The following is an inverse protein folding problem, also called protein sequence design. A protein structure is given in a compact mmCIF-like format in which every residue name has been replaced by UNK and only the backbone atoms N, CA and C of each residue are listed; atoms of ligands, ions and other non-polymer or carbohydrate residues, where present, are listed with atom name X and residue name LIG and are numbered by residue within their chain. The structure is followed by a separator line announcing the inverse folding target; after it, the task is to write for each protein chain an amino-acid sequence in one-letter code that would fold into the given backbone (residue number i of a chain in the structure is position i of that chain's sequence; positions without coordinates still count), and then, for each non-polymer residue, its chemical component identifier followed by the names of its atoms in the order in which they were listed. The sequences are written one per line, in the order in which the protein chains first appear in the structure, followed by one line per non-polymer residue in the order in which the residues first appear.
data_IF_829318400876
#
_entry.id   IF_829318400876
#
_cell.length_a   1.000
_cell.length_b   1.000
_cell.length_c   1.000
_cell.angle_alpha   90.00
_cell.angle_beta   90.00
_cell.angle_gamma   90.00
#
_symmetry.space_group_name_H-M   'P 1'
#
loop_
_entity.id
_entity.type
_entity.pdbx_description
1 polymer ?
#
# COMPACT_ATOMS: atom_id res chain seq x y z
N UNK A 1 21.15 2.77 1.76
CA UNK A 1 21.45 1.77 1.52
C UNK A 1 20.99 0.81 2.61
N UNK A 2 19.95 0.18 2.90
CA UNK A 2 19.44 -0.32 3.88
C UNK A 2 20.20 -1.49 4.26
N UNK A 3 20.22 -2.16 5.55
CA UNK A 3 20.57 -3.33 5.61
C UNK A 3 19.64 -4.50 5.38
N UNK A 4 18.76 -4.65 4.89
CA UNK A 4 18.44 -5.65 4.55
C UNK A 4 18.12 -5.68 2.95
N UNK A 5 18.04 -4.38 2.17
CA UNK A 5 18.55 -4.62 1.03
C UNK A 5 19.68 -5.32 0.16
N UNK A 6 20.60 -4.69 1.40
CA UNK A 6 22.04 -4.99 1.07
C UNK A 6 22.55 -6.28 1.57
N UNK A 7 21.81 -6.99 2.50
CA UNK A 7 21.63 -8.65 2.48
C UNK A 7 21.18 -9.08 1.25
N UNK A 8 19.63 -8.33 0.25
CA UNK A 8 19.15 -9.06 -0.60
C UNK A 8 20.18 -8.62 -1.68
N UNK A 9 21.13 -7.94 -1.49
CA UNK A 9 22.22 -8.06 -3.01
C UNK A 9 22.66 -8.98 -3.10
N UNK A 10 23.15 -9.27 -1.82
CA UNK A 10 24.83 -10.32 -1.46
C UNK A 10 23.98 -11.55 -1.91
N UNK A 11 22.80 -11.81 -1.62
CA UNK A 11 22.05 -13.12 -1.92
C UNK A 11 21.54 -13.23 -3.53
N UNK A 12 21.39 -11.97 -4.44
CA UNK A 12 21.33 -11.84 -6.11
C UNK A 12 22.20 -12.20 -6.61
N UNK A 13 23.53 -11.32 -5.86
CA UNK A 13 24.96 -11.09 -6.68
C UNK A 13 25.37 -12.93 -6.83
N UNK A 14 25.06 -13.72 -5.56
CA UNK A 14 25.61 -15.35 -5.69
C UNK A 14 24.84 -15.72 -6.67
N UNK A 15 23.32 -15.40 -7.02
CA UNK A 15 22.93 -16.26 -8.34
C UNK A 15 22.97 -15.34 -9.62
N UNK A 16 23.59 -14.78 -9.41
CA UNK A 16 23.70 -13.91 -11.11
C UNK A 16 25.72 -14.68 -11.45
N UNK A 17 26.04 -14.87 -10.36
CA UNK A 17 27.50 -15.16 -10.64
C UNK A 17 27.65 -16.93 -11.08
N UNK A 18 26.65 -17.47 -10.83
CA UNK A 18 26.19 -18.71 -11.50
C UNK A 18 25.46 -18.91 -13.36
N UNK A 19 25.03 -17.65 -13.66
CA UNK A 19 24.31 -17.62 -14.41
C UNK A 19 24.95 -16.48 -15.67
N UNK A 20 24.64 -16.77 -17.21
CA UNK A 20 25.18 -15.36 -17.77
C UNK A 20 24.11 -14.75 -17.86
N UNK A 21 24.84 -13.25 -17.87
CA UNK A 21 24.06 -12.16 -17.75
C UNK A 21 23.01 -11.81 -18.65
N UNK A 22 22.98 -12.80 -20.01
CA UNK A 22 22.02 -12.52 -21.11
C UNK A 22 20.72 -13.48 -20.70
N UNK A 23 20.30 -14.13 -19.29
CA UNK A 23 19.11 -15.02 -19.46
C UNK A 23 18.39 -13.57 -18.03
N UNK A 24 17.74 -12.82 -18.46
CA UNK A 24 16.47 -11.88 -17.42
C UNK A 24 15.49 -12.69 -17.03
N UNK A 25 15.13 -13.68 -17.70
CA UNK A 25 14.13 -14.70 -16.99
C UNK A 25 14.69 -16.08 -15.98
N UNK A 26 15.71 -15.80 -16.50
CA UNK A 26 16.64 -17.37 -16.06
C UNK A 26 17.06 -16.89 -14.21
N UNK A 27 17.64 -15.38 -14.24
CA UNK A 27 17.68 -14.85 -12.74
C UNK A 27 16.66 -14.27 -11.88
N UNK A 28 15.91 -13.72 -12.62
CA UNK A 28 14.41 -13.88 -11.67
C UNK A 28 13.38 -15.67 -11.42
N UNK A 29 13.94 -16.30 -12.31
CA UNK A 29 13.24 -17.58 -11.22
C UNK A 29 14.11 -18.47 -10.68
N UNK A 30 15.39 -18.00 -10.48
CA UNK A 30 16.30 -18.32 -9.62
C UNK A 30 16.26 -17.77 -8.27
N UNK A 31 15.67 -16.60 -8.18
CA UNK A 31 15.25 -16.01 -7.07
C UNK A 31 13.82 -16.26 -6.94
N UNK A 32 13.29 -17.06 -7.30
CA UNK A 32 12.07 -17.16 -7.11
C UNK A 32 10.50 -16.21 -7.71
N UNK A 33 11.31 -15.47 -8.80
CA UNK A 33 10.18 -14.37 -8.94
C UNK A 33 9.70 -14.84 -10.54
N UNK A 34 8.71 -15.21 -11.00
CA UNK A 34 8.31 -15.66 -12.31
C UNK A 34 7.65 -14.12 -13.06
N UNK A 35 8.04 -13.49 -14.05
CA UNK A 35 7.53 -12.14 -14.16
C UNK A 35 6.35 -12.45 -15.12
N UNK A 36 6.87 -13.80 -15.94
CA UNK A 36 5.95 -13.95 -16.65
C UNK A 36 3.93 -14.86 -16.07
N UNK A 37 3.95 -14.67 -15.17
CA UNK A 37 2.92 -15.27 -14.18
C UNK A 37 1.85 -13.49 -14.68
N UNK A 38 2.17 -12.49 -14.31
CA UNK A 38 1.77 -11.18 -14.53
C UNK A 38 1.45 -10.57 -16.02
N UNK A 39 0.39 -9.87 -15.81
CA UNK A 39 -0.09 -9.22 -17.07
C UNK A 39 1.10 -8.60 -17.23
N UNK A 40 1.41 -8.16 -18.34
CA UNK A 40 2.22 -6.94 -18.79
C UNK A 40 1.36 -5.32 -19.29
N UNK A 41 2.08 -4.53 -19.33
CA UNK A 41 1.18 -3.18 -19.51
C UNK A 41 -0.02 -3.27 -20.90
N UNK A 42 0.44 -3.58 -21.79
CA UNK A 42 0.00 -4.03 -23.00
C UNK A 42 -1.40 -5.26 -23.21
N UNK A 43 -1.24 -5.91 -22.13
CA UNK A 43 -1.95 -6.74 -21.86
C UNK A 43 -3.20 -6.19 -21.35
N UNK A 44 -2.92 -5.00 -20.01
CA UNK A 44 -3.88 -4.75 -19.41
C UNK A 44 -4.29 -3.36 -20.32
N UNK A 45 -3.65 -3.11 -21.25
CA UNK A 45 -4.47 -2.13 -21.89
C UNK A 45 -5.73 -2.69 -22.99
N UNK A 46 -4.67 -3.92 -23.39
CA UNK A 46 -6.42 -4.54 -24.36
C UNK A 46 -7.16 -5.10 -23.32
N UNK A 47 -6.68 -5.45 -21.73
CA UNK A 47 -8.14 -5.34 -21.27
C UNK A 47 -9.17 -4.38 -20.87
N UNK A 48 -8.72 -3.32 -21.57
CA UNK A 48 -9.65 -2.24 -21.44
C UNK A 48 -9.25 -0.88 -20.26
N UNK A 49 -7.90 -1.63 -19.73
CA UNK A 49 -7.28 -0.67 -18.86
C UNK A 49 -6.92 0.63 -18.88
N UNK A 50 -6.75 1.82 -18.54
CA UNK A 50 -6.34 3.35 -18.69
C UNK A 50 -4.58 2.92 -18.67
N UNK A 51 -4.02 3.73 -19.99
CA UNK A 51 -2.88 3.33 -20.05
C UNK A 51 -1.48 3.92 -18.80
N UNK A 52 -2.06 4.81 -18.09
CA UNK A 52 -1.10 5.04 -16.88
C UNK A 52 -1.51 4.27 -15.94
N UNK A 53 -2.77 3.73 -15.71
CA UNK A 53 -2.63 2.31 -14.26
C UNK A 53 -2.62 1.43 -14.80
N UNK A 54 -2.49 1.21 -15.92
CA UNK A 54 -1.84 -0.20 -16.69
C UNK A 54 -0.56 -0.21 -15.90
N UNK A 55 0.27 0.69 -16.38
CA UNK A 55 1.40 0.85 -16.01
C UNK A 55 1.68 0.02 -14.19
N UNK A 56 1.00 1.77 -13.66
CA UNK A 56 1.26 0.94 -11.67
C UNK A 56 0.91 -0.03 -12.07
N UNK A 57 -0.22 -0.62 -12.70
CA UNK A 57 -0.65 -1.87 -12.13
C UNK A 57 0.14 -3.20 -12.50
N UNK A 58 0.65 -2.76 -13.82
CA UNK A 58 1.88 -3.85 -14.27
C UNK A 58 3.05 -3.84 -12.60
N UNK A 59 3.29 -2.71 -12.51
CA UNK A 59 4.58 -2.45 -11.27
C UNK A 59 4.08 -3.06 -10.36
N UNK A 60 2.98 -2.76 -9.49
CA UNK A 60 2.60 -3.36 -8.44
C UNK A 60 2.49 -5.00 -8.69
N UNK A 61 1.93 -5.05 -9.18
CA UNK A 61 2.07 -6.37 -9.65
C UNK A 61 3.25 -7.28 -9.76
N UNK A 62 4.48 -6.75 -10.34
CA UNK A 62 5.66 -7.20 -9.96
C UNK A 62 6.56 -7.09 -8.62
N UNK A 63 5.94 -5.77 -7.79
CA UNK A 63 6.23 -5.79 -6.50
C UNK A 63 5.99 -6.78 -5.62
N UNK A 64 4.44 -7.21 -6.39
CA UNK A 64 3.79 -8.61 -5.42
C UNK A 64 4.12 -9.65 -5.66
N UNK A 65 5.21 -9.90 -7.10
CA UNK A 65 5.92 -11.69 -6.76
C UNK A 65 6.74 -11.29 -5.53
N UNK A 66 7.72 -10.26 -6.17
CA UNK A 66 9.08 -9.91 -5.52
C UNK A 66 8.73 -10.28 -4.11
N UNK A 67 7.64 -9.77 -3.33
CA UNK A 67 7.61 -9.76 -2.07
C UNK A 67 7.07 -11.26 -1.85
N UNK A 68 6.84 -11.82 -2.37
CA UNK A 68 6.05 -13.18 -2.35
C UNK A 68 7.65 -13.95 -2.07
N UNK A 69 8.25 -14.01 -3.16
CA UNK A 69 9.51 -14.76 -3.34
C UNK A 69 10.79 -14.25 -2.02
N UNK A 70 10.65 -13.49 -1.44
CA UNK A 70 11.49 -13.06 -0.52
C UNK A 70 10.77 -12.58 0.83
N UNK A 71 9.58 -13.25 1.26
CA UNK A 71 8.90 -13.42 2.45
C UNK A 71 9.50 -14.41 2.65
N UNK A 72 9.83 -15.65 2.25
CA UNK A 72 10.58 -16.64 3.12
C UNK A 72 11.84 -16.79 3.61
N UNK A 73 12.55 -15.57 3.30
CA UNK A 73 13.88 -15.73 3.21
C UNK A 73 13.74 -15.01 5.00
N UNK A 74 14.76 -15.33 5.92
CA UNK A 74 15.32 -14.82 7.41
C UNK A 74 14.65 -13.99 7.71
N UNK A 75 15.73 -12.53 6.71
CA UNK A 75 15.72 -11.04 6.72
C UNK A 75 14.26 -10.64 6.44
N UNK A 76 13.31 -10.74 6.01
CA UNK A 76 12.12 -10.30 5.84
C UNK A 76 11.24 -11.14 6.44
N UNK A 77 11.66 -11.56 8.45
CA UNK A 77 11.17 -12.64 9.07
C UNK A 77 10.51 -10.89 10.11
N UNK A 78 11.15 -9.78 9.75
CA UNK A 78 10.17 -8.98 10.22
C UNK A 78 9.11 -7.93 9.75
N UNK A 79 9.15 -7.90 8.63
CA UNK A 79 7.39 -7.77 7.66
C UNK A 79 7.11 -8.72 7.83
N UNK A 80 7.10 -10.00 7.29
CA UNK A 80 5.57 -11.09 7.46
C UNK A 80 5.57 -11.28 9.02
N UNK A 81 6.12 -10.85 10.62
CA UNK A 81 5.53 -10.75 11.69
C UNK A 81 4.85 -9.50 11.92
N UNK A 82 4.62 -8.81 10.98
CA UNK A 82 3.65 -7.23 10.94
C UNK A 82 2.54 -7.78 10.18
N UNK A 83 2.72 -7.65 8.95
CA UNK A 83 1.97 -7.82 7.47
C UNK A 83 1.25 -9.20 7.64
N UNK A 84 1.74 -10.24 7.91
CA UNK A 84 0.64 -11.70 8.24
C UNK A 84 0.12 -11.42 9.17
N UNK A 85 0.02 -10.76 10.37
CA UNK A 85 -1.19 -10.70 11.44
C UNK A 85 -2.19 -9.75 10.94
N UNK A 86 -2.00 -8.66 10.53
CA UNK A 86 -2.41 -7.46 9.98
C UNK A 86 -3.58 -7.95 8.87
N UNK A 87 -2.94 -8.67 7.81
CA UNK A 87 -3.75 -9.16 6.61
C UNK A 87 -4.85 -10.50 7.08
N UNK A 88 -4.57 -11.18 8.18
CA UNK A 88 -5.47 -12.05 8.70
C UNK A 88 -6.29 -11.39 9.88
N UNK A 89 -5.95 -10.31 10.37
CA UNK A 89 -6.45 -9.15 11.08
C UNK A 89 -7.91 -8.53 10.27
N UNK A 90 -7.52 -7.38 9.49
CA UNK A 90 -7.99 -6.84 8.77
C UNK A 90 -8.94 -6.99 6.90
N UNK A 91 -8.12 -7.94 6.55
CA UNK A 91 -8.45 -8.21 5.38
C UNK A 91 -8.86 -10.13 5.35
N UNK A 92 -10.04 -10.79 6.42
CA UNK A 92 -10.37 -11.55 6.26
C UNK A 92 -11.22 -12.31 4.92
N UNK A 93 -12.14 -11.13 4.85
CA UNK A 93 -13.12 -11.73 3.67
C UNK A 93 -13.84 -10.53 2.51
N UNK A 94 -13.04 -9.27 2.54
CA UNK A 94 -13.59 -7.91 2.00
C UNK A 94 -15.02 -7.23 3.05
N UNK A 95 -15.13 -6.39 2.05
CA UNK A 95 -16.26 -5.64 2.86
C UNK A 95 -17.96 -6.33 3.09
N UNK A 96 -18.33 -6.49 4.19
CA UNK A 96 -18.46 -5.20 5.45
C UNK A 96 -17.70 -5.90 6.56
N UNK A 97 -16.97 -7.40 5.89
CA UNK A 97 -16.47 -8.05 7.16
C UNK A 97 -14.66 -7.34 7.27
N UNK A 98 -14.14 -6.91 6.32
CA UNK A 98 -13.34 -6.52 5.81
C UNK A 98 -13.19 -4.92 5.22
N UNK A 99 -13.05 -3.73 6.05
CA UNK A 99 -13.40 -2.96 5.17
C UNK A 99 -11.82 -1.82 4.51
N UNK A 100 -10.98 -2.78 4.98
CA UNK A 100 -9.88 -2.19 3.80
C UNK A 100 -9.98 -3.49 3.03
N UNK A 101 -9.80 -2.49 1.70
CA UNK A 101 -10.01 -3.09 0.19
C UNK A 101 -8.55 -3.28 -0.14
N UNK A 102 -7.81 -4.95 -0.74
CA UNK A 102 -6.86 -5.47 -1.27
C UNK A 102 -6.07 -4.15 -1.67
N UNK A 103 -6.53 -3.37 -2.97
CA UNK A 103 -5.57 -2.36 -3.56
C UNK A 103 -4.95 -1.30 -2.61
N UNK A 104 -5.52 -0.98 -1.05
CA UNK A 104 -5.21 -0.03 -0.18
C UNK A 104 -4.37 -1.29 0.45
N UNK A 105 -4.62 -2.31 0.85
CA UNK A 105 -3.85 -3.13 2.28
C UNK A 105 -2.53 -3.60 1.42
N UNK A 106 -2.50 -3.65 0.26
CA UNK A 106 -1.70 -4.14 -0.45
C UNK A 106 -0.29 -2.61 -0.84
N UNK A 107 -0.64 -1.30 -1.10
CA UNK A 107 -0.20 -0.19 -0.91
C UNK A 107 0.43 -0.24 0.38
N UNK A 108 -0.35 -0.50 1.20
CA UNK A 108 0.25 -0.13 2.61
C UNK A 108 1.06 -1.12 3.09
N UNK A 109 1.17 -2.37 2.76
CA UNK A 109 2.00 -3.90 3.16
C UNK A 109 2.94 -3.17 2.21
N UNK A 110 3.49 -2.66 0.78
CA UNK A 110 4.60 -2.97 0.10
C UNK A 110 5.10 -1.79 -0.01
N UNK A 111 4.68 -0.32 0.12
CA UNK A 111 5.05 1.28 0.17
C UNK A 111 5.43 1.68 1.04
N UNK A 112 4.39 1.51 2.46
CA UNK A 112 4.23 2.24 3.73
C UNK A 112 4.51 1.42 4.92
N UNK A 113 4.80 0.14 5.01
CA UNK A 113 4.98 -0.86 5.94
C UNK A 113 6.86 -0.95 5.95
N UNK A 114 7.07 -0.06 7.39
CA UNK A 114 8.17 0.27 7.25
C UNK A 114 8.56 -0.92 8.51
N UNK A 115 9.66 -2.22 8.19
CA UNK A 115 10.29 -2.44 9.26
C UNK A 115 11.73 -2.93 8.92
N UNK A 116 12.27 -3.45 9.84
CA UNK A 116 13.69 -3.61 10.40
C UNK A 116 14.51 -1.97 11.07
N UNK A 117 15.98 -1.88 11.19
CA UNK A 117 16.18 -1.12 11.46
C UNK A 117 16.60 -0.04 11.09
N UNK A 118 16.47 -0.12 10.05
CA UNK A 118 16.60 1.34 8.58
C UNK A 118 15.06 1.34 8.59
N UNK A 119 14.15 0.86 9.03
CA UNK A 119 12.77 1.42 8.33
C UNK A 119 12.41 1.43 6.76
N UNK A 120 12.65 -0.07 6.19
CA UNK A 120 12.87 -0.55 5.00
C UNK A 120 11.20 -0.34 4.82
N UNK A 121 10.76 -0.37 3.28
CA UNK A 121 9.93 -0.95 3.11
C UNK A 121 9.85 -2.10 1.82
N UNK A 122 9.22 -2.68 1.65
CA UNK A 122 9.15 -4.17 -0.10
C UNK A 122 9.99 -3.25 -0.81
N UNK A 123 9.25 -1.94 -1.06
CA UNK A 123 9.96 -1.55 -2.29
C UNK A 123 10.92 -0.99 -2.69
N UNK A 124 11.86 -0.19 -1.05
CA UNK A 124 12.94 0.37 -1.28
C UNK A 124 13.89 -1.08 -1.62
N UNK A 125 13.87 -2.11 -0.98
CA UNK A 125 14.35 -3.53 -0.77
C UNK A 125 14.26 -3.79 -2.77
N UNK A 126 13.33 -3.56 -2.99
CA UNK A 126 13.43 -3.91 -4.59
C UNK A 126 14.16 -2.67 -5.57
N UNK A 127 13.69 -1.29 -4.80
CA UNK A 127 14.64 -0.10 -5.28
C UNK A 127 16.11 -0.92 -5.73
N UNK A 128 16.89 -1.32 -4.31
CA UNK A 128 18.20 -1.37 -4.06
C UNK A 128 18.24 -2.60 -4.76
N UNK A 129 18.04 -3.73 -5.34
CA UNK A 129 18.41 -4.78 -6.15
C UNK A 129 17.60 -4.82 -8.04
N UNK A 130 17.05 -3.85 -8.06
CA UNK A 130 16.42 -3.48 -9.50
C UNK A 130 16.68 -3.86 -10.70
N UNK A 131 18.64 -3.32 -10.51
CA UNK A 131 19.19 -3.11 -11.05
C UNK A 131 19.91 -4.44 -12.06
N UNK A 132 20.51 -5.15 -10.60
CA UNK A 132 20.81 -6.39 -10.53
C UNK A 132 19.66 -7.68 -11.10
N UNK A 133 17.91 -6.99 -11.20
CA UNK A 133 17.12 -8.00 -11.39
C UNK A 133 16.85 -7.55 -12.88
N UNK A 134 18.14 -6.41 -13.69
CA UNK A 134 17.59 -6.12 -14.81
C UNK A 134 16.19 -5.32 -15.42
N UNK A 135 15.93 -4.55 -14.33
CA UNK A 135 14.54 -4.07 -14.14
C UNK A 135 15.43 -2.31 -15.31
N UNK A 136 14.50 -2.30 -16.50
CA UNK A 136 14.99 -0.92 -17.02
C UNK A 136 14.54 0.30 -16.15
N UNK A 137 15.10 1.56 -16.71
CA UNK A 137 14.78 2.63 -15.86
C UNK A 137 13.87 3.35 -15.90
N UNK A 138 12.60 3.18 -17.06
CA UNK A 138 11.39 3.12 -17.00
C UNK A 138 10.55 2.86 -15.54
N UNK A 139 10.88 0.88 -15.26
CA UNK A 139 10.58 0.82 -14.25
C UNK A 139 11.20 1.11 -12.86
N UNK A 140 12.08 1.17 -12.77
CA UNK A 140 12.69 1.74 -11.52
C UNK A 140 12.22 2.86 -11.31
N UNK A 141 12.17 3.76 -12.47
CA UNK A 141 11.01 5.36 -12.03
C UNK A 141 9.65 4.86 -11.61
N UNK A 142 8.85 4.32 -12.31
CA UNK A 142 7.46 4.02 -12.15
C UNK A 142 7.58 3.57 -10.28
N UNK A 143 8.53 2.63 -9.91
CA UNK A 143 8.88 1.89 -8.55
C UNK A 143 9.22 3.41 -7.71
N UNK A 144 9.88 4.13 -8.23
CA UNK A 144 10.47 5.69 -7.05
C UNK A 144 9.19 6.25 -7.08
N UNK A 145 8.30 6.62 -8.07
CA UNK A 145 6.64 7.20 -8.33
C UNK A 145 6.02 6.52 -7.15
N UNK A 146 5.92 4.89 -6.88
CA UNK A 146 4.98 4.50 -6.09
C UNK A 146 5.07 4.18 -4.59
N UNK A 147 6.81 4.29 -4.94
CA UNK A 147 7.20 4.30 -3.22
C UNK A 147 7.18 6.05 -2.46
N UNK A 148 7.69 6.67 -3.22
CA UNK A 148 7.37 8.12 -2.94
C UNK A 148 5.81 9.15 -2.90
N UNK A 149 4.84 7.88 -3.49
CA UNK A 149 3.41 8.45 -2.73
C UNK A 149 2.99 7.78 -1.62
N UNK A 150 2.26 7.89 -1.06
CA UNK A 150 1.02 8.12 -0.18
C UNK A 150 -0.57 8.17 0.10
N UNK A 151 -1.35 7.45 1.09
CA UNK A 151 -2.46 8.03 1.14
C UNK A 151 -2.38 9.94 1.44
N UNK A 152 -3.86 10.41 1.20
CA UNK A 152 -3.80 11.70 1.09
C UNK A 152 -5.55 11.93 1.64
N UNK A 153 -5.74 13.21 1.97
CA UNK A 153 -6.83 13.55 2.21
C UNK A 153 -7.58 14.75 1.24
N UNK A 154 -8.22 14.77 0.70
CA UNK A 154 -8.63 15.31 -0.93
C UNK A 154 -10.05 15.67 -0.63
N UNK A 155 -10.45 17.22 -1.03
CA UNK A 155 -11.89 17.38 -1.45
C UNK A 155 -11.93 17.31 -3.07
N UNK A 156 -13.00 16.65 -3.24
CA UNK A 156 -13.41 16.64 -4.57
C UNK A 156 -14.28 18.10 -5.24
N UNK A 157 -13.39 18.64 -6.61
CA UNK A 157 -13.74 19.72 -6.64
C UNK A 157 -14.53 19.85 -7.82
N UNK A 158 -15.35 18.63 -8.41
CA UNK A 158 -16.04 18.38 -9.48
C UNK A 158 -15.39 17.35 -10.56
N UNK A 159 -15.77 17.14 -11.91
CA UNK A 159 -15.58 16.20 -12.90
C UNK A 159 -14.87 17.26 -14.14
N UNK A 160 -14.10 17.06 -14.78
CA UNK A 160 -13.33 17.50 -15.77
C UNK A 160 -12.91 16.74 -17.01
N UNK A 161 -13.76 16.76 -18.20
CA UNK A 161 -12.76 15.42 -19.31
C UNK A 161 -12.98 14.05 -19.13
N UNK A 162 -14.20 13.67 -18.36
CA UNK A 162 -14.41 12.48 -17.69
C UNK A 162 -13.26 12.12 -16.40
N UNK A 163 -12.00 13.19 -15.97
CA UNK A 163 -11.54 12.60 -14.72
C UNK A 163 -12.22 13.68 -13.47
N UNK A 164 -11.88 12.98 -12.28
CA UNK A 164 -12.13 13.73 -10.84
C UNK A 164 -10.90 14.50 -10.55
N UNK A 165 -11.50 15.94 -10.33
CA UNK A 165 -10.59 16.83 -10.00
C UNK A 165 -10.27 16.96 -8.36
N UNK A 166 -9.44 16.48 -7.70
CA UNK A 166 -9.27 16.24 -6.40
C UNK A 166 -8.15 17.67 -5.65
N UNK A 167 -8.76 18.58 -4.47
CA UNK A 167 -7.47 19.28 -3.97
C UNK A 167 -6.82 18.82 -2.95
N UNK A 168 -5.67 18.51 -2.42
CA UNK A 168 -5.40 18.07 -0.99
C UNK A 168 -5.68 19.50 0.06
N UNK A 169 -6.21 19.04 0.65
CA UNK A 169 -6.70 19.54 2.09
C UNK A 169 -5.81 20.62 2.78
N UNK A 170 -4.40 20.10 2.87
CA UNK A 170 -3.61 21.30 3.63
C UNK A 170 -2.32 21.78 2.87
N UNK A 171 -2.18 21.06 1.63
CA UNK A 171 -0.77 21.80 0.72
C UNK A 171 -2.03 22.57 -0.36
N UNK A 172 -3.08 22.25 -0.50
CA UNK A 172 -4.29 22.95 -1.51
C UNK A 172 -3.76 22.25 -3.15
N UNK A 173 -2.74 21.62 -2.93
CA UNK A 173 -2.50 21.05 -4.19
C UNK A 173 -3.54 20.11 -5.06
N UNK A 174 -3.72 20.81 -6.71
CA UNK A 174 -4.78 20.19 -7.21
C UNK A 174 -4.19 19.16 -8.26
N UNK A 175 -5.13 18.16 -8.33
CA UNK A 175 -4.75 16.29 -9.53
C UNK A 175 -6.03 16.41 -9.58
N UNK A 176 -5.88 16.20 -11.73
CA UNK A 176 -7.18 15.77 -12.37
C UNK A 176 -6.43 14.20 -12.44
N UNK A 177 -7.57 13.32 -11.94
CA UNK A 177 -7.47 12.28 -11.78
C UNK A 177 -8.27 11.27 -12.51
N UNK A 178 -7.77 10.10 -12.99
CA UNK A 178 -8.73 8.27 -13.43
C UNK A 178 -8.88 8.21 -11.94
N UNK A 179 -9.91 7.30 -11.91
CA UNK A 179 -10.13 6.85 -10.71
C UNK A 179 -10.67 5.20 -11.50
N UNK A 180 -9.46 4.01 -11.72
CA UNK A 180 -10.30 2.76 -12.07
C UNK A 180 -11.00 2.26 -11.33
N UNK A 181 -11.35 2.39 -10.36
CA UNK A 181 -12.43 1.59 -9.45
C UNK A 181 -13.74 2.25 -9.87
N UNK A 182 -14.32 3.61 -10.57
CA UNK A 182 -15.01 3.85 -11.34
C UNK A 182 -15.69 5.20 -10.86
N UNK A 183 -15.89 5.19 -9.67
CA UNK A 183 -16.32 5.90 -8.51
C UNK A 183 -16.09 7.48 -8.74
N UNK A 184 -17.23 8.32 -9.19
CA UNK A 184 -17.90 9.62 -9.98
C UNK A 184 -17.48 10.51 -8.91
N UNK A 185 -17.80 10.01 -7.16
CA UNK A 185 -18.11 11.30 -6.55
C UNK A 185 -19.42 12.65 -6.52
N UNK A 186 -18.81 12.96 -5.46
CA UNK A 186 -19.79 14.32 -5.79
C UNK A 186 -18.64 15.48 -5.01
N UNK A 187 -19.13 16.78 -5.75
CA UNK A 187 -18.47 17.76 -5.65
C UNK A 187 -18.65 18.09 -3.53
N UNK A 188 -17.59 18.96 -3.10
CA UNK A 188 -17.41 18.85 -1.78
C UNK A 188 -17.17 17.54 -0.96
N UNK A 189 -17.71 16.36 -1.87
CA UNK A 189 -16.96 15.18 -0.55
C UNK A 189 -15.84 15.17 -0.19
N UNK A 190 -14.96 14.69 0.45
CA UNK A 190 -13.73 14.00 1.09
C UNK A 190 -13.51 12.87 0.74
N UNK A 191 -11.85 12.37 0.06
CA UNK A 191 -11.45 11.39 -0.60
C UNK A 191 -10.30 11.40 0.42
N UNK A 192 -10.02 10.21 1.22
CA UNK A 192 -8.67 8.95 1.75
C UNK A 192 -8.51 8.43 0.73
N UNK A 193 -8.04 8.98 -0.13
CA UNK A 193 -7.23 8.28 -1.09
C UNK A 193 -5.56 8.17 -1.63
N UNK A 194 -4.94 7.32 -2.30
CA UNK A 194 -3.78 7.47 -3.08
C UNK A 194 -3.47 7.51 -4.40
N UNK A 195 -3.25 9.02 -4.55
CA UNK A 195 -2.60 9.23 -5.65
C UNK A 195 -1.22 9.42 -6.38
N UNK A 196 -1.64 8.38 -7.49
CA UNK A 196 -0.34 8.33 -8.07
C UNK A 196 0.21 9.12 -9.40
N UNK A 197 1.37 10.01 -9.41
CA UNK A 197 1.38 10.99 -10.93
C UNK A 197 1.33 10.75 -12.27
N UNK A 198 1.90 11.62 -12.75
CA UNK A 198 2.24 11.68 -13.80
C UNK A 198 3.42 11.12 -14.33
N UNK A 199 3.45 9.64 -14.97
CA UNK A 199 5.22 9.40 -15.24
C UNK A 199 6.00 10.35 -15.82
N UNK A 200 5.67 11.07 -17.03
CA UNK A 200 5.98 11.67 -17.92
C UNK A 200 5.32 12.77 -18.65
N UNK A 201 5.71 13.60 -19.49
CA UNK A 201 4.78 14.57 -20.09
C UNK A 201 3.74 13.94 -20.53
N UNK A 202 3.70 12.72 -21.53
CA UNK A 202 2.83 12.21 -21.97
C UNK A 202 1.22 12.25 -20.86
N UNK A 203 1.03 11.90 -19.86
CA UNK A 203 0.01 12.15 -19.25
C UNK A 203 -0.28 13.23 -18.62
N UNK A 204 -1.71 14.15 -18.70
CA UNK A 204 -1.74 15.50 -18.21
C UNK A 204 -2.70 14.93 -16.84
N UNK A 205 -2.51 13.69 -16.10
CA UNK A 205 -3.44 13.21 -15.22
C UNK A 205 -2.38 12.39 -14.14
N UNK A 206 -3.44 12.48 -13.38
CA UNK A 206 -2.71 11.38 -12.24
C UNK A 206 -3.93 9.85 -12.07
N UNK A 207 -3.81 9.06 -11.46
CA UNK A 207 -4.13 7.41 -11.04
C UNK A 207 -4.76 7.79 -9.37
N UNK A 208 -6.35 7.28 -9.20
CA UNK A 208 -6.24 7.47 -8.00
C UNK A 208 -6.30 5.83 -8.32
N UNK A 209 -5.34 5.40 -7.23
CA UNK A 209 -4.96 3.95 -7.32
C UNK A 209 -5.58 2.39 -6.39
N UNK A 210 -6.00 3.39 -5.35
CA UNK A 210 -6.44 2.46 -4.23
C UNK A 210 -8.14 2.89 -5.02
N UNK A 211 -9.19 1.64 -4.24
CA UNK A 211 -10.48 2.30 -4.17
C UNK A 211 -10.68 3.09 -3.05
N UNK A 212 -11.50 3.82 -3.35
CA UNK A 212 -11.76 5.32 -2.75
C UNK A 212 -12.75 5.16 -1.33
N UNK A 213 -12.02 5.32 -0.22
CA UNK A 213 -12.85 5.84 1.02
C UNK A 213 -13.05 7.11 0.89
N UNK A 214 -14.21 7.26 1.43
CA UNK A 214 -15.12 8.60 1.12
C UNK A 214 -15.26 9.29 3.13
N UNK A 215 -14.87 10.21 3.30
CA UNK A 215 -15.11 10.80 4.61
C UNK A 215 -16.22 11.37 4.53
N UNK A 216 -17.01 10.96 5.48
CA UNK A 216 -18.66 11.52 6.07
C UNK A 216 -18.43 11.78 7.00
N UNK A 217 -19.32 12.29 8.00
CA UNK A 217 -20.11 13.13 8.91
C UNK A 217 -19.35 14.01 9.57
N UNK A 218 -17.83 14.63 8.85
CA UNK A 218 -17.16 15.66 9.31
C UNK A 218 -16.81 16.75 8.49
N UNK A 219 -16.54 17.89 8.37
CA UNK A 219 -16.52 19.11 7.65
C UNK A 219 -14.82 18.92 7.50
N UNK A 220 -14.91 20.42 6.56
CA UNK A 220 -13.41 20.27 6.43
C UNK A 220 -12.75 21.05 7.12
N UNK A 221 -13.39 21.65 8.47
CA UNK A 221 -12.68 22.21 9.17
C UNK A 221 -12.16 21.06 10.12
N UNK A 222 -13.30 20.30 10.40
CA UNK A 222 -12.97 19.27 11.35
C UNK A 222 -11.90 18.37 11.10
N UNK A 223 -11.66 17.98 9.76
CA UNK A 223 -10.61 16.97 9.20
C UNK A 223 -9.27 18.18 8.97
N UNK A 224 -9.38 19.47 8.77
CA UNK A 224 -7.84 20.27 9.01
C UNK A 224 -7.52 20.50 10.10
N UNK A 225 -8.64 20.49 11.33
CA UNK A 225 -8.10 20.91 12.70
C UNK A 225 -7.74 19.33 12.99
N UNK A 226 -8.22 18.47 12.98
CA UNK A 226 -7.26 17.13 12.80
C UNK A 226 -6.00 17.19 12.23
N UNK A 227 -5.70 17.59 11.35
CA UNK A 227 -4.04 17.36 10.18
C UNK A 227 -3.46 18.27 11.08
N UNK A 228 -3.78 19.36 11.90
CA UNK A 228 -2.58 20.42 12.19
C UNK A 228 -2.88 20.05 13.87
N UNK A 229 -3.27 19.60 14.20
CA UNK A 229 -3.08 19.41 16.08
C UNK A 229 -2.19 18.01 15.71
N UNK A 230 -2.33 17.17 14.92
CA UNK A 230 -1.65 15.75 14.36
C UNK A 230 -0.18 16.56 14.14
N UNK A 231 0.01 17.21 13.02
CA UNK A 231 1.49 17.79 12.56
C UNK A 231 2.04 18.60 13.76
N UNK A 232 1.39 19.06 14.50
CA UNK A 232 2.46 19.86 15.39
C UNK A 232 2.80 18.67 16.46
N UNK A 233 2.31 17.75 17.08
CA UNK A 233 3.12 16.65 17.99
C UNK A 233 3.83 16.15 16.92
N UNK A 234 4.16 16.01 16.04
CA UNK A 234 5.19 15.13 15.48
C UNK A 234 6.64 16.21 15.36
N UNK A 235 6.57 16.97 15.78
CA UNK A 235 8.31 17.64 15.84
C UNK A 235 8.76 17.94 14.96
N UNK A 236 8.31 17.86 13.27
CA UNK A 236 9.20 18.29 12.06
C UNK A 236 8.88 19.60 11.95
N UNK A 237 9.80 20.79 11.54
CA UNK A 237 9.20 21.99 11.29
C UNK A 237 8.63 22.23 9.79
N UNK A 238 9.13 21.27 8.74
CA UNK A 238 8.58 21.05 7.30
C UNK A 238 7.17 20.44 7.37
N UNK A 239 6.15 21.37 7.78
CA UNK A 239 5.14 21.09 7.83
C UNK A 239 4.21 19.51 5.99
N UNK A 240 5.10 19.92 4.94
CA UNK A 240 4.81 19.05 3.88
C UNK A 240 5.52 17.82 3.66
N UNK A 241 6.80 18.01 4.75
CA UNK A 241 7.38 16.65 5.17
C UNK A 241 6.71 16.11 6.41
N UNK A 242 5.88 16.61 7.48
CA UNK A 242 5.67 15.87 8.47
C UNK A 242 4.23 15.20 8.00
N UNK A 243 3.25 16.11 7.17
CA UNK A 243 2.43 15.84 6.32
C UNK A 243 2.55 14.30 5.85
N UNK A 244 3.53 14.12 4.52
CA UNK A 244 4.01 12.97 4.41
C UNK A 244 4.15 12.38 4.82
N UNK A 245 4.88 12.20 6.09
CA UNK A 245 4.98 11.19 6.60
C UNK A 245 3.67 10.65 8.01
N UNK A 246 3.00 11.71 8.36
CA UNK A 246 1.70 11.46 8.77
C UNK A 246 1.05 10.39 7.88
N UNK A 247 0.32 10.83 6.83
CA UNK A 247 -0.10 10.32 5.84
C UNK A 247 0.34 8.98 5.24
N UNK A 248 1.81 8.88 5.11
CA UNK A 248 2.07 7.66 4.59
C UNK A 248 2.33 6.39 5.85
N UNK A 249 3.06 6.95 7.02
CA UNK A 249 3.11 5.87 7.89
C UNK A 249 2.59 5.97 8.96
N UNK A 250 1.77 6.56 9.17
CA UNK A 250 1.06 7.36 10.69
C UNK A 250 2.08 7.65 11.70
N UNK A 251 1.75 7.85 13.11
CA UNK A 251 2.15 7.53 14.65
C UNK A 251 2.69 6.36 15.23
N UNK A 252 1.50 5.42 14.33
CA UNK A 252 2.20 3.93 14.82
C UNK A 252 1.80 3.40 13.24
N UNK A 253 2.45 1.66 13.35
CA UNK A 253 2.41 1.34 12.21
C UNK A 253 1.01 0.34 11.66
N UNK A 254 0.04 0.30 12.47
CA UNK A 254 -1.48 -0.12 11.89
C UNK A 254 -1.77 1.44 12.24
N UNK A 255 -2.18 2.86 12.32
CA UNK A 255 -2.88 3.62 12.66
C UNK A 255 -3.73 3.72 11.70
N UNK A 256 -3.55 3.99 10.17
CA UNK A 256 -4.14 4.10 9.00
C UNK A 256 -5.91 3.05 9.18
N UNK A 257 -4.93 1.03 9.08
CA UNK A 257 -5.17 0.14 9.03
C UNK A 257 -6.40 0.16 10.22
N UNK A 258 -6.29 0.77 11.32
CA UNK A 258 -6.88 0.96 12.24
C UNK A 258 -8.33 1.77 12.10
N UNK A 259 -7.22 3.28 11.65
CA UNK A 259 -8.31 3.96 11.64
C UNK A 259 -9.70 3.81 10.68
N UNK A 260 -9.70 3.14 9.46
CA UNK A 260 -10.56 2.54 8.17
C UNK A 260 -11.19 1.59 9.06
N UNK A 261 -10.72 0.65 9.87
CA UNK A 261 -11.74 -0.17 10.37
C UNK A 261 -12.40 0.09 11.38
N UNK A 262 -12.04 1.10 12.34
CA UNK A 262 -13.01 1.83 13.25
C UNK A 262 -14.00 2.40 12.65
N UNK A 263 -13.77 3.50 11.26
CA UNK A 263 -14.46 4.58 10.68
C UNK A 263 -15.23 3.88 10.00
N UNK A 264 -14.99 2.75 9.27
CA UNK A 264 -16.48 2.09 8.42
C UNK A 264 -17.44 2.15 9.36
N UNK A 265 -18.39 3.33 7.91
CA UNK A 265 -20.43 3.09 8.21
C UNK A 265 -20.21 2.17 6.95
N UNK A 266 -19.95 1.49 5.70
CA UNK A 266 -20.56 0.97 4.69
C UNK A 266 -19.86 1.49 3.60
N UNK A 267 -19.92 0.38 2.45
CA UNK A 267 -19.41 0.09 1.31
C UNK A 267 -20.94 0.27 0.12
N UNK A 268 -20.67 0.72 -1.32
CA UNK A 268 -21.09 0.57 -2.58
C UNK A 268 -20.07 -0.41 -2.93
N UNK A 269 -20.33 -0.52 -4.69
CA UNK A 269 -19.92 -1.20 -5.57
C UNK A 269 -18.12 -0.93 -5.89
N UNK A 270 -17.58 0.52 -5.83
CA UNK A 270 -17.02 1.27 -6.25
C UNK A 270 -16.11 1.94 -4.81
N UNK A 271 -16.64 2.50 -4.28
CA UNK A 271 -16.54 3.54 -2.82
C UNK A 271 -16.74 2.63 -1.28
N UNK A 272 -15.70 3.15 -0.33
CA UNK A 272 -16.06 2.54 1.06
C UNK A 272 -16.10 3.99 1.53
N UNK A 273 -17.06 4.41 2.64
CA UNK A 273 -17.50 5.33 2.80
C UNK A 273 -17.04 5.26 4.82
N UNK A 274 -16.29 6.46 5.54
CA UNK A 274 -15.78 6.51 6.63
C UNK A 274 -16.08 7.35 7.45
N UNK A 275 -16.48 7.19 8.68
CA UNK A 275 -17.07 8.17 9.46
C UNK A 275 -16.46 8.54 10.76
N UNK A 276 -16.22 9.75 11.18
CA UNK A 276 -15.16 10.18 12.12
C UNK A 276 -14.37 10.38 12.24
N UNK A 277 -13.61 10.58 13.27
CA UNK A 277 -12.15 11.67 13.07
C UNK A 277 -11.32 10.41 13.66
N UNK A 278 -10.14 10.30 13.31
CA UNK A 278 -9.00 9.17 13.76
C UNK A 278 -8.85 9.30 15.58
N UNK A 279 -9.13 10.42 15.82
CA UNK A 279 -8.55 11.04 17.52
C UNK A 279 -9.85 11.77 18.06
N UNK A 280 -11.14 11.29 18.15
CA UNK A 280 -12.28 11.55 18.60
C UNK A 280 -12.94 10.05 18.37
N UNK A 281 -12.51 9.52 19.62
CA UNK A 281 -13.02 7.97 19.59
C UNK A 281 -14.56 8.05 19.41
N UNK A 282 -15.25 8.50 20.63
CA UNK A 282 -16.62 8.46 19.85
C UNK A 282 -17.25 9.01 18.62
N UNK A 283 -16.55 9.46 17.99
CA UNK A 283 -16.89 10.04 16.32
C UNK A 283 -17.06 8.51 15.64
N UNK A 284 -16.56 7.55 15.99
CA UNK A 284 -16.23 6.48 14.98
C UNK A 284 -16.81 5.44 15.39
N UNK A 285 -17.67 4.97 13.95
CA UNK A 285 -18.78 3.42 14.38
C UNK A 285 -18.81 2.58 15.26
N UNK A 286 -17.03 2.06 15.35
CA UNK A 286 -16.89 0.52 15.65
C UNK A 286 -15.71 1.18 16.64
N UNK A 287 -15.66 2.68 17.25
CA UNK A 287 -14.41 2.84 18.36
C UNK A 287 -14.49 2.17 19.61
N UNK A 288 -15.64 1.76 20.29
CA UNK A 288 -15.53 0.59 21.52
C UNK A 288 -15.52 -1.41 20.97
N UNK A 289 -15.03 -1.38 19.93
CA UNK A 289 -15.21 -2.96 19.89
C UNK A 289 -13.29 -3.33 20.21
N UNK A 290 -12.65 -1.98 20.51
CA UNK A 290 -11.17 -2.73 21.59
C UNK A 290 -11.47 -2.93 22.75
N UNK A 291 -12.75 -2.31 23.07
CA UNK A 291 -12.68 -2.99 24.71
C UNK A 291 -13.01 -4.35 25.24
N UNK A 292 -13.46 -5.17 24.03
CA UNK A 292 -13.71 -6.81 23.89
C UNK A 292 -12.12 -7.39 24.43
N UNK A 293 -10.96 -6.50 23.15
CA UNK A 293 -9.98 -7.37 22.27
C UNK A 293 -8.95 -7.01 24.06
N UNK A 294 -9.03 -6.37 24.44
CA UNK A 294 -7.94 -6.13 25.85
C UNK A 294 -8.13 -7.17 27.23
N UNK A 295 -9.03 -7.68 27.07
CA UNK A 295 -9.91 -8.56 28.05
C UNK A 295 -10.22 -10.23 27.60
N UNK A 296 -9.49 -10.36 26.42
CA UNK A 296 -9.76 -11.80 25.97
C UNK A 296 -8.33 -12.52 26.23
N UNK A 297 -7.70 -13.81 26.45
CA UNK A 297 -6.62 -13.90 27.11
C UNK A 297 -6.08 -14.57 25.42
N UNK A 298 -4.54 -14.22 25.15
CA UNK A 298 -3.94 -14.56 24.19
C UNK A 298 -4.22 -15.73 24.24
N UNK A 299 -4.60 -16.95 23.15
CA UNK A 299 -4.57 -18.25 22.92
C UNK A 299 -2.91 -18.20 22.18
N UNK A 300 -2.33 -18.75 23.35
CA UNK A 300 -1.12 -19.38 22.49
C UNK A 300 -1.06 -20.22 20.72
N UNK A 301 -0.78 -19.72 20.05
CA UNK A 301 -0.92 -20.16 18.65
C UNK A 301 0.32 -21.14 19.01
N UNK A 302 -0.28 -23.04 19.25
CA UNK A 302 0.94 -24.02 19.27
C UNK A 302 0.80 -24.51 17.98
N UNK A 303 2.16 -24.16 17.10
CA UNK A 303 2.53 -24.67 15.66
C UNK A 303 2.33 -25.76 15.58
N UNK A 304 1.13 -25.97 14.63
CA UNK A 304 0.43 -27.17 14.28
C UNK A 304 1.36 -28.44 12.97
N UNK A 305 2.39 -27.32 12.43
CA UNK A 305 3.12 -27.95 11.36
C UNK A 305 4.77 -28.76 11.62
N UNK A 306 4.82 -29.20 12.52
CA UNK A 306 5.36 -29.90 13.22
C UNK A 306 5.11 -31.60 13.61
N UNK A 307 4.32 -32.44 13.04
CA UNK A 307 3.63 -33.79 13.15
C UNK A 307 3.16 -34.54 11.89
N UNK A 308 3.95 -34.19 10.94
CA UNK A 308 3.72 -34.42 9.54
C UNK A 308 4.99 -35.55 9.06
N UNK A 309 6.09 -35.15 9.74
CA UNK A 309 7.43 -35.73 9.28
C UNK A 309 7.72 -36.71 10.00
N UNK A 310 6.86 -37.53 10.80
CA UNK A 310 7.47 -38.77 11.56
C UNK A 310 6.23 -39.65 11.08
N UNK A 311 5.43 -40.44 10.12
CA UNK A 311 4.50 -41.30 10.49
C UNK A 311 4.75 -42.29 8.91
N UNK A 312 6.56 -41.58 8.10
CA UNK A 312 6.96 -42.34 6.83
C UNK A 312 8.19 -42.92 7.08
N UNK A 313 8.34 -43.46 8.68
CA UNK A 313 9.59 -44.23 8.77
C UNK A 313 8.98 -45.39 9.43
N UNK A 314 8.21 -46.30 8.83
CA UNK A 314 7.53 -47.39 9.31
C UNK A 314 6.63 -48.09 8.31
N UNK A 315 6.98 -48.72 7.47
CA UNK A 315 6.74 -49.96 6.60
C UNK A 315 7.17 -50.17 5.97
#
# INVERSE_FOLDING_TARGET
MGMIGEALVSQVSKFTKTASLDNYAGNLQNIGVDPSSVKDVRQLIEDGCDPLHAAYAAMQNLVSVFAESVSVLPELKAYCDIAGPAEEEYMPTGPPMSPLTGSYFTCWAFFDLQFGPDRETITTCLLEVAEHLGYSADMIRVLELMQASRMGIYEHCGNQRGLVQLTELVSRKAYLCHVPAGYSGEKGQRWLVRILPAMNDSFDYSVVFNTPYILTDQTEADWTAFLKRTLLTMGEPNEAKTLHALMKYGPETHYWNEYIFQAFHHSQNNAIFLAGLPDVKDSLPHGDLFKKKAALPKKRVRNRNLRLKKKRRRK
#
